data_IF_374619482562
#
_entry.id   IF_374619482562
#
_cell.length_a   1.000
_cell.length_b   1.000
_cell.length_c   1.000
_cell.angle_alpha   90.00
_cell.angle_beta   90.00
_cell.angle_gamma   90.00
#
_symmetry.space_group_name_H-M   'P 1'
#
loop_
_entity.id
_entity.type
_entity.pdbx_description
1 polymer ?
#
# COMPACT_ATOMS: atom_id res chain seq x y z
N UNK A 1 15.64 8.49 1.45
CA UNK A 1 15.26 8.71 2.57
C UNK A 1 15.45 7.16 3.45
N UNK A 2 16.85 6.53 3.35
CA UNK A 2 17.28 5.00 4.31
C UNK A 2 16.75 5.65 5.70
N UNK A 3 15.71 4.63 6.11
CA UNK A 3 15.27 4.65 7.64
C UNK A 3 16.00 3.87 8.23
N UNK A 4 16.76 4.01 9.16
CA UNK A 4 17.76 3.49 10.33
C UNK A 4 17.28 2.30 10.72
N UNK A 5 15.69 1.44 10.67
CA UNK A 5 15.01 0.74 11.15
C UNK A 5 15.28 -0.78 10.75
N UNK A 6 16.18 -0.73 9.49
CA UNK A 6 16.15 -2.18 9.08
C UNK A 6 15.03 -2.97 8.66
N UNK A 7 15.13 -4.22 9.01
CA UNK A 7 13.82 -5.27 8.39
C UNK A 7 12.44 -4.99 8.64
N UNK A 8 12.31 -4.36 10.17
CA UNK A 8 11.58 -3.70 11.12
C UNK A 8 10.64 -2.60 10.12
N UNK A 9 11.26 -1.61 9.30
CA UNK A 9 11.38 -0.71 8.48
C UNK A 9 10.04 -0.82 7.12
N UNK A 10 10.19 -2.56 7.22
CA UNK A 10 9.20 -2.74 5.75
C UNK A 10 7.52 -2.41 5.94
N UNK A 11 7.51 -3.49 7.73
CA UNK A 11 5.87 -3.18 7.70
C UNK A 11 5.24 -1.78 8.11
N UNK A 12 6.00 -0.96 8.56
CA UNK A 12 5.52 0.23 8.32
C UNK A 12 5.42 1.05 6.74
N UNK A 13 6.25 0.36 5.87
CA UNK A 13 6.45 0.94 4.78
C UNK A 13 5.33 0.61 4.30
N UNK A 14 4.70 -0.83 4.21
CA UNK A 14 3.59 -1.91 3.59
C UNK A 14 2.11 -1.17 4.06
N UNK A 15 2.27 -0.80 5.63
CA UNK A 15 1.38 -0.28 6.30
C UNK A 15 0.79 1.20 5.74
N UNK A 16 2.01 1.95 5.72
CA UNK A 16 1.50 3.17 5.32
C UNK A 16 0.76 3.16 3.88
N UNK A 17 1.13 2.29 3.10
CA UNK A 17 0.97 2.53 1.31
C UNK A 17 -0.37 2.01 1.22
N UNK A 18 -0.81 1.25 2.33
CA UNK A 18 -1.96 0.25 2.31
C UNK A 18 -3.03 0.70 2.89
N UNK A 19 -3.26 1.87 3.88
CA UNK A 19 -4.36 1.97 4.79
C UNK A 19 -5.26 2.59 4.61
N UNK A 20 -5.50 3.11 3.38
CA UNK A 20 -6.35 3.87 2.29
C UNK A 20 -7.07 2.70 1.74
N UNK A 21 -6.43 2.04 1.10
CA UNK A 21 -6.93 0.56 0.18
C UNK A 21 -7.71 -0.51 0.92
N UNK A 22 -7.10 -0.33 2.79
CA UNK A 22 -7.28 -1.82 3.39
C UNK A 22 -9.21 -1.10 3.99
N UNK A 23 -9.23 0.04 4.12
CA UNK A 23 -10.26 0.83 4.47
C UNK A 23 -11.26 0.85 3.72
N UNK A 24 -11.44 1.32 2.20
CA UNK A 24 -12.08 1.40 1.47
C UNK A 24 -12.65 -0.64 1.10
N UNK A 25 -11.62 -1.13 0.84
CA UNK A 25 -11.79 -2.60 0.18
C UNK A 25 -12.84 -3.54 0.65
N UNK A 26 -12.84 -3.28 1.88
CA UNK A 26 -14.36 -4.02 2.53
C UNK A 26 -15.62 -3.90 1.44
N UNK A 27 -15.78 -2.50 1.35
CA UNK A 27 -16.74 -1.55 0.93
C UNK A 27 -17.24 -1.80 -1.00
N UNK A 28 -16.05 -2.64 -1.22
CA UNK A 28 -15.41 -2.85 -2.64
C UNK A 28 -16.62 -4.22 -3.19
N UNK A 29 -18.00 -3.92 -3.73
CA UNK A 29 -18.75 -5.55 -4.21
C UNK A 29 -17.58 -6.18 -5.34
N UNK A 30 -16.62 -5.88 -6.11
CA UNK A 30 -15.82 -6.79 -6.99
C UNK A 30 -14.43 -6.73 -7.00
N UNK A 31 -13.76 -5.83 -6.01
CA UNK A 31 -12.30 -6.10 -5.58
C UNK A 31 -11.73 -7.90 -6.01
N UNK A 32 -10.80 -8.10 -6.94
CA UNK A 32 -10.18 -9.33 -7.38
C UNK A 32 -8.60 -9.13 -6.79
N UNK A 33 -8.33 -7.72 -7.15
CA UNK A 33 -6.76 -7.87 -7.54
C UNK A 33 -6.55 -6.47 -6.77
N UNK A 34 -5.42 -6.50 -5.94
CA UNK A 34 -4.42 -4.42 -6.03
C UNK A 34 -3.73 -5.28 -5.86
N UNK A 35 -3.29 -3.97 -7.28
CA UNK A 35 -1.95 -4.17 -7.95
C UNK A 35 -0.99 -2.75 -6.96
N UNK A 36 0.35 -3.01 -6.69
CA UNK A 36 0.85 -2.27 -6.19
C UNK A 36 2.12 -2.22 -6.88
N UNK A 37 2.87 -0.97 -7.09
CA UNK A 37 3.76 -0.78 -7.75
C UNK A 37 5.03 0.68 -7.02
N UNK A 38 5.68 0.64 -8.06
CA UNK A 38 6.74 1.52 -7.61
C UNK A 38 6.70 2.93 -7.08
N UNK A 39 5.77 3.18 -7.56
CA UNK A 39 4.70 4.55 -7.97
C UNK A 39 4.07 4.98 -6.63
N UNK A 40 3.22 3.76 -5.72
CA UNK A 40 2.51 3.60 -4.85
C UNK A 40 3.63 4.25 -4.09
N UNK A 41 4.69 3.36 -3.62
CA UNK A 41 5.80 3.27 -2.21
C UNK A 41 6.83 4.41 -2.53
N UNK A 42 6.93 4.88 -3.65
CA UNK A 42 8.15 5.95 -4.01
C UNK A 42 7.16 7.27 -3.84
N UNK A 43 6.28 7.27 -4.33
CA UNK A 43 5.08 8.49 -4.56
C UNK A 43 3.98 8.73 -4.04
N UNK A 44 3.66 7.80 -3.52
CA UNK A 44 2.27 7.71 -2.48
C UNK A 44 1.16 7.78 -3.64
N UNK A 45 1.09 7.04 -4.30
CA UNK A 45 0.00 6.56 -5.33
C UNK A 45 -1.24 5.78 -4.84
N UNK A 46 -1.96 5.98 -5.17
CA UNK A 46 -3.35 4.69 -4.94
C UNK A 46 -2.93 3.30 -5.33
N UNK A 47 -3.01 2.51 -4.81
CA UNK A 47 -3.36 1.41 -5.26
C UNK A 47 -4.28 1.16 -6.52
N UNK A 48 -4.06 0.37 -7.89
CA UNK A 48 -5.12 0.50 -8.65
C UNK A 48 -5.52 -1.31 -8.49
N UNK A 49 -7.06 -0.97 -8.29
CA UNK A 49 -8.05 -2.40 -7.81
C UNK A 49 -8.73 -3.10 -9.34
N UNK A 50 -8.80 -4.15 -9.61
CA UNK A 50 -9.19 -4.26 -10.81
C UNK A 50 -10.34 -5.84 -10.21
#
# INVERSE_FOLDING_TARGET
>A
MERKTGARGLRSIVENALLETMYELPSMENAKTVMVDAEVINEGKIPKIA
#
